data_IF_195039864761
#
_entry.id   IF_195039864761
#
_cell.length_a   1.000
_cell.length_b   1.000
_cell.length_c   1.000
_cell.angle_alpha   90.00
_cell.angle_beta   90.00
_cell.angle_gamma   90.00
#
_symmetry.space_group_name_H-M   'P 1'
#
loop_
_entity.id
_entity.type
_entity.pdbx_description
1 polymer ?
#
# COMPACT_ATOMS: atom_id res chain seq x y z
N UNK A 1 -13.26 -58.83 -11.44
CA UNK A 1 -14.18 -57.60 -11.06
C UNK A 1 -13.38 -56.92 -9.31
N UNK A 2 -13.63 -56.08 -9.64
CA UNK A 2 -12.87 -55.10 -9.24
C UNK A 2 -13.74 -54.38 -7.88
N UNK A 3 -13.47 -54.37 -6.48
CA UNK A 3 -13.49 -54.13 -5.37
C UNK A 3 -14.71 -52.97 -5.46
N UNK A 4 -15.77 -53.00 -5.28
CA UNK A 4 -16.88 -51.67 -5.01
C UNK A 4 -16.21 -50.34 -4.20
N UNK A 5 -15.90 -49.17 -4.97
CA UNK A 5 -15.22 -47.95 -4.22
C UNK A 5 -16.37 -47.60 -3.23
N UNK A 6 -15.99 -47.02 -1.95
CA UNK A 6 -16.52 -46.29 -0.88
C UNK A 6 -17.07 -45.25 -1.97
N UNK A 7 -18.24 -44.47 -1.04
CA UNK A 7 -18.81 -43.16 -1.62
C UNK A 7 -17.54 -41.97 -0.79
N UNK A 8 -17.40 -41.20 -1.74
CA UNK A 8 -16.06 -40.45 -1.43
C UNK A 8 -14.78 -40.71 -1.83
N UNK A 9 -14.48 -42.01 -2.58
CA UNK A 9 -13.14 -41.97 -3.07
C UNK A 9 -12.69 -42.09 -4.23
N UNK A 10 -13.42 -41.23 -4.84
CA UNK A 10 -13.17 -41.14 -6.43
C UNK A 10 -13.88 -40.15 -7.15
N UNK A 11 -13.70 -39.76 -7.88
CA UNK A 11 -13.98 -38.39 -8.77
C UNK A 11 -13.75 -37.13 -7.97
N UNK A 12 -14.39 -35.46 -8.05
CA UNK A 12 -14.39 -34.74 -7.59
C UNK A 12 -13.95 -34.18 -6.20
N UNK A 13 -14.74 -35.31 -5.58
CA UNK A 13 -14.36 -35.75 -3.77
C UNK A 13 -13.09 -35.80 -3.53
N UNK A 14 -12.27 -36.45 -4.29
CA UNK A 14 -10.43 -36.34 -4.63
C UNK A 14 -9.85 -35.03 -4.80
N UNK A 15 -10.58 -34.38 -5.70
CA UNK A 15 -9.92 -33.21 -6.79
C UNK A 15 -10.11 -31.94 -5.83
N UNK A 16 -10.90 -31.98 -5.35
CA UNK A 16 -11.28 -30.76 -4.40
C UNK A 16 -11.56 -31.26 -2.54
N UNK A 17 -11.08 -30.44 -1.16
CA UNK A 17 -11.54 -29.75 -0.42
C UNK A 17 -11.63 -29.09 -0.20
N UNK A 18 -12.66 -28.83 1.36
CA UNK A 18 -13.43 -27.60 2.02
C UNK A 18 -12.11 -26.45 2.44
N UNK A 19 -12.67 -25.51 2.38
CA UNK A 19 -12.22 -24.38 2.81
C UNK A 19 -11.45 -24.74 4.68
N UNK A 20 -12.40 -25.41 5.69
CA UNK A 20 -12.40 -25.65 6.81
C UNK A 20 -11.34 -26.63 7.04
N UNK A 21 -11.59 -27.88 5.83
CA UNK A 21 -10.69 -29.65 5.58
C UNK A 21 -9.05 -29.27 5.42
N UNK A 22 -9.02 -28.19 4.40
CA UNK A 22 -7.77 -27.55 4.37
C UNK A 22 -6.84 -26.66 5.06
N UNK A 23 -7.93 -26.30 6.23
CA UNK A 23 -7.22 -25.31 7.48
C UNK A 23 -6.89 -26.43 8.63
N UNK A 24 -7.65 -27.72 8.85
CA UNK A 24 -7.57 -28.59 9.56
C UNK A 24 -6.02 -28.99 9.41
N UNK A 25 -5.95 -29.87 7.57
CA UNK A 25 -5.00 -30.32 7.34
C UNK A 25 -3.45 -30.11 7.79
N UNK A 26 -3.70 -28.10 7.00
CA UNK A 26 -2.35 -27.31 7.15
C UNK A 26 -2.09 -27.08 8.90
N UNK A 27 -2.96 -27.26 9.80
CA UNK A 27 -2.89 -26.72 11.02
C UNK A 27 -2.32 -24.97 11.24
N UNK A 28 -3.38 -24.61 10.65
CA UNK A 28 -3.14 -23.16 10.31
C UNK A 28 -4.46 -22.48 11.27
N UNK A 29 -4.30 -21.26 11.46
CA UNK A 29 -5.40 -20.20 11.56
C UNK A 29 -6.03 -19.68 10.38
N UNK A 30 -7.38 -19.21 10.30
CA UNK A 30 -7.95 -18.77 9.43
C UNK A 30 -7.12 -17.84 8.68
N UNK A 31 -7.00 -16.64 9.46
CA UNK A 31 -5.97 -15.86 9.14
C UNK A 31 -4.84 -15.62 8.29
N UNK A 32 -3.84 -16.89 9.14
CA UNK A 32 -3.11 -17.13 8.06
C UNK A 32 -2.76 -17.85 7.24
N UNK A 33 -3.77 -18.82 6.77
CA UNK A 33 -4.26 -19.86 5.93
C UNK A 33 -4.36 -18.55 4.73
N UNK A 34 -5.57 -17.64 5.10
CA UNK A 34 -6.09 -16.33 3.68
C UNK A 34 -4.24 -16.06 3.35
N UNK A 35 -3.50 -15.58 4.34
CA UNK A 35 -2.08 -14.91 3.57
C UNK A 35 -1.25 -15.53 3.32
N UNK A 36 -1.04 -17.03 3.67
CA UNK A 36 -0.59 -17.99 2.83
C UNK A 36 -1.09 -18.30 1.21
N UNK A 37 -2.60 -17.93 0.78
CA UNK A 37 -2.91 -18.51 -0.22
C UNK A 37 -3.10 -17.36 -0.86
N UNK A 38 -2.71 -15.89 -0.53
CA UNK A 38 -2.81 -14.77 -1.08
C UNK A 38 -1.37 -14.51 -1.75
N UNK A 39 0.10 -15.23 -1.03
CA UNK A 39 1.48 -14.81 -1.20
C UNK A 39 1.53 -16.31 -2.16
N UNK A 40 1.29 -17.30 -2.68
CA UNK A 40 0.92 -18.15 -3.49
C UNK A 40 0.41 -18.34 -4.58
N UNK A 41 -0.75 -17.37 -4.42
CA UNK A 41 -1.73 -17.14 -5.71
C UNK A 41 -2.58 -18.30 -5.98
N UNK A 42 -2.93 -19.50 -4.82
CA UNK A 42 -3.93 -20.13 -4.56
C UNK A 42 -5.33 -19.48 -4.38
N UNK A 43 -6.63 -19.81 -5.19
CA UNK A 43 -7.31 -19.07 -4.99
C UNK A 43 -8.80 -20.30 -5.05
N UNK A 44 -9.61 -19.91 -4.23
CA UNK A 44 -10.99 -21.22 -4.46
C UNK A 44 -11.33 -21.34 -5.96
N UNK A 45 -12.02 -22.88 -5.88
CA UNK A 45 -12.00 -22.79 -7.10
C UNK A 45 -13.57 -23.83 -7.02
N UNK A 46 -14.26 -23.34 -8.23
CA UNK A 46 -15.94 -23.74 -7.91
C UNK A 46 -16.03 -25.29 -8.79
N UNK A 47 -16.17 -26.46 -7.94
CA UNK A 47 -16.24 -27.64 -8.44
C UNK A 47 -17.56 -27.87 -9.95
N UNK A 48 -17.46 -28.82 -10.92
CA UNK A 48 -18.81 -29.30 -11.34
C UNK A 48 -19.68 -29.72 -10.36
N UNK A 49 -19.61 -30.37 -9.93
CA UNK A 49 -20.33 -30.88 -8.69
C UNK A 49 -20.05 -30.56 -7.45
N UNK A 50 -20.71 -29.96 -6.57
CA UNK A 50 -20.21 -29.80 -5.12
C UNK A 50 -20.63 -30.87 -4.69
N UNK A 51 -20.58 -31.41 -3.45
CA UNK A 51 -20.28 -32.89 -2.83
C UNK A 51 -20.82 -32.29 -1.34
N UNK A 52 -20.29 -31.54 -0.75
CA UNK A 52 -20.78 -31.07 0.52
C UNK A 52 -21.10 -29.86 0.80
N UNK A 53 -22.08 -29.03 0.15
CA UNK A 53 -22.69 -28.12 0.19
C UNK A 53 -22.39 -26.78 -0.53
N UNK A 54 -23.65 -26.58 -0.82
CA UNK A 54 -23.10 -25.39 -2.37
C UNK A 54 -22.57 -23.82 -1.58
N UNK A 55 -22.63 -23.81 -0.46
CA UNK A 55 -21.99 -22.35 -0.04
C UNK A 55 -20.48 -22.72 0.53
N UNK A 56 -20.35 -23.45 0.68
CA UNK A 56 -18.85 -24.42 1.00
C UNK A 56 -17.84 -23.60 -0.27
N UNK A 57 -16.68 -23.07 -0.01
CA UNK A 57 -15.10 -22.51 -0.88
C UNK A 57 -14.61 -23.97 -0.79
N UNK A 58 -14.51 -23.85 -1.90
CA UNK A 58 -13.46 -25.20 -2.40
C UNK A 58 -12.40 -25.27 -2.74
N UNK A 59 -11.19 -25.86 -2.56
CA UNK A 59 -9.52 -25.61 -3.18
C UNK A 59 -9.07 -26.97 -3.79
N UNK A 60 -8.65 -27.18 -4.66
CA UNK A 60 -7.82 -27.72 -5.64
C UNK A 60 -6.74 -28.59 -4.47
N UNK A 61 -6.88 -30.47 -4.10
CA UNK A 61 -5.95 -31.12 -2.88
C UNK A 61 -4.57 -30.82 -3.57
N UNK A 62 -4.65 -31.01 -4.46
CA UNK A 62 -2.95 -30.45 -5.14
C UNK A 62 -2.65 -29.37 -4.64
N UNK A 63 -3.11 -28.21 -4.85
CA UNK A 63 -2.78 -27.03 -4.68
C UNK A 63 -2.43 -26.83 -2.94
N UNK A 64 -3.42 -27.60 -1.90
CA UNK A 64 -2.97 -27.48 -0.96
C UNK A 64 -1.82 -28.33 -0.35
N UNK A 65 -1.35 -29.72 -1.35
CA UNK A 65 -0.73 -30.42 -1.27
C UNK A 65 0.78 -29.94 -1.12
N UNK A 66 0.67 -29.03 -2.52
CA UNK A 66 2.00 -28.05 -2.36
C UNK A 66 1.81 -26.94 -1.18
N UNK A 67 0.83 -26.68 -0.75
CA UNK A 67 1.20 -25.43 0.21
C UNK A 67 1.73 -26.03 1.03
N UNK A 68 1.55 -27.46 1.55
CA UNK A 68 1.93 -28.22 2.79
C UNK A 68 3.52 -28.07 2.81
N UNK A 69 3.98 -28.06 1.77
CA UNK A 69 5.37 -28.05 1.47
C UNK A 69 6.32 -26.76 1.81
N UNK A 70 5.37 -25.44 2.09
CA UNK A 70 6.05 -24.24 2.40
C UNK A 70 6.79 -23.99 3.14
N UNK A 71 7.77 -23.38 3.36
CA UNK A 71 8.48 -22.81 4.10
C UNK A 71 7.83 -22.06 5.16
N UNK A 72 6.93 -20.84 4.67
CA UNK A 72 6.14 -20.35 5.54
C UNK A 72 5.22 -20.95 7.16
N UNK A 73 4.87 -21.54 6.65
CA UNK A 73 3.92 -22.78 7.37
C UNK A 73 4.92 -22.98 8.83
N UNK A 74 5.84 -23.14 8.31
CA UNK A 74 7.33 -22.95 10.20
C UNK A 74 7.14 -21.63 10.42
N UNK A 75 7.53 -20.54 9.71
CA UNK A 75 7.87 -19.16 9.86
C UNK A 75 6.43 -18.57 11.17
N UNK A 76 5.47 -18.98 10.42
CA UNK A 76 3.99 -18.70 10.74
C UNK A 76 3.84 -19.29 12.29
N UNK A 77 4.03 -21.04 12.66
CA UNK A 77 4.20 -21.40 14.01
C UNK A 77 5.19 -20.93 14.72
N UNK A 78 6.25 -20.50 14.10
CA UNK A 78 6.91 -19.86 14.95
C UNK A 78 6.73 -18.26 15.78
N UNK A 79 5.95 -17.86 14.62
CA UNK A 79 5.35 -16.34 15.29
C UNK A 79 4.51 -16.44 16.18
N UNK A 80 3.53 -17.40 15.96
CA UNK A 80 2.67 -17.55 17.01
C UNK A 80 2.54 -18.96 18.32
N UNK A 81 4.00 -19.48 18.50
CA UNK A 81 4.90 -19.57 19.44
C UNK A 81 5.61 -18.31 20.47
N UNK A 82 6.35 -17.59 19.55
CA UNK A 82 6.54 -16.06 19.75
C UNK A 82 5.68 -15.57 20.76
N UNK A 83 3.98 -15.18 20.09
CA UNK A 83 3.27 -14.80 20.78
C UNK A 83 2.99 -14.87 22.16
N UNK A 84 3.01 -16.21 21.78
CA UNK A 84 2.40 -16.88 23.34
C UNK A 84 3.39 -16.87 24.51
N UNK A 85 4.44 -16.69 24.26
CA UNK A 85 5.89 -16.45 24.85
C UNK A 85 5.57 -14.77 25.26
N UNK A 86 5.52 -14.01 24.32
CA UNK A 86 5.19 -12.87 24.70
C UNK A 86 3.90 -12.68 26.18
N UNK A 87 2.35 -13.35 25.48
CA UNK A 87 1.91 -12.94 25.99
C UNK A 87 2.11 -13.80 27.86
N UNK A 88 2.54 -14.96 27.88
CA UNK A 88 3.02 -15.54 29.36
C UNK A 88 4.02 -14.62 29.93
N UNK A 89 5.33 -13.76 29.06
CA UNK A 89 6.05 -12.74 29.88
C UNK A 89 4.90 -11.50 30.39
N UNK A 90 3.99 -11.31 29.64
CA UNK A 90 3.19 -10.23 30.26
C UNK A 90 2.36 -10.69 31.20
N UNK A 91 1.62 -11.79 31.12
CA UNK A 91 1.19 -11.87 32.68
C UNK A 91 1.98 -12.31 33.51
N UNK A 92 2.97 -12.99 33.72
CA UNK A 92 3.94 -12.70 34.74
C UNK A 92 4.42 -11.28 34.55
N UNK A 93 4.06 -10.60 34.69
CA UNK A 93 4.21 -8.88 34.71
C UNK A 93 6.47 -8.72 34.88
N UNK A 94 6.86 -9.40 34.06
CA UNK A 94 8.73 -9.75 33.69
C UNK A 94 8.51 -9.10 32.63
N UNK A 95 8.95 -7.51 32.96
CA UNK A 95 9.25 -6.63 32.20
C UNK A 95 10.85 -6.59 31.50
N UNK A 96 11.74 -7.36 31.38
CA UNK A 96 12.94 -7.60 30.95
C UNK A 96 12.93 -8.41 29.68
N UNK A 97 12.84 -9.43 30.11
CA UNK A 97 11.86 -10.80 29.53
C UNK A 97 11.05 -10.45 27.78
N UNK A 98 10.17 -8.92 28.66
CA UNK A 98 8.95 -8.68 27.57
C UNK A 98 9.58 -7.62 26.49
N UNK A 99 10.39 -6.56 26.99
CA UNK A 99 11.90 -6.12 26.15
C UNK A 99 12.39 -7.02 25.41
N UNK A 100 13.20 -7.64 25.32
CA UNK A 100 13.78 -8.89 25.22
C UNK A 100 12.98 -9.33 23.54
N UNK A 101 11.92 -9.77 24.29
CA UNK A 101 11.09 -10.97 22.70
C UNK A 101 10.44 -10.01 22.25
N UNK A 102 10.48 -8.54 23.02
CA UNK A 102 9.94 -7.59 21.53
C UNK A 102 10.86 -7.44 20.16
N UNK A 103 11.81 -7.13 20.83
CA UNK A 103 12.83 -6.85 20.07
C UNK A 103 13.49 -8.25 19.16
N UNK A 104 13.23 -8.99 19.50
CA UNK A 104 13.59 -10.56 18.95
C UNK A 104 12.59 -11.44 17.91
N UNK A 105 11.51 -10.21 17.68
CA UNK A 105 10.79 -10.68 16.66
C UNK A 105 10.82 -11.51 15.39
N UNK A 106 10.58 -12.76 15.37
CA UNK A 106 10.98 -13.57 14.29
C UNK A 106 9.63 -12.92 13.08
N UNK A 107 10.51 -12.14 12.11
CA UNK A 107 9.99 -11.99 10.41
C UNK A 107 9.94 -13.00 9.34
N UNK A 108 9.48 -12.70 8.68
CA UNK A 108 9.74 -13.39 7.25
C UNK A 108 10.06 -13.06 6.27
N UNK A 109 10.74 -13.72 5.01
CA UNK A 109 10.74 -13.15 3.69
C UNK A 109 10.04 -13.91 2.32
N UNK A 110 9.63 -12.88 1.84
CA UNK A 110 8.86 -13.39 0.63
C UNK A 110 9.86 -13.57 -0.93
N UNK A 111 10.65 -12.99 -0.64
CA UNK A 111 12.06 -13.23 -1.72
C UNK A 111 11.94 -14.44 -2.72
N UNK A 112 11.90 -15.87 -2.26
CA UNK A 112 11.89 -17.01 -2.64
C UNK A 112 10.76 -17.31 -3.52
N UNK A 113 9.44 -16.84 -3.27
CA UNK A 113 8.17 -17.05 -2.95
C UNK A 113 8.40 -16.04 -4.62
N UNK A 114 8.47 -14.61 -4.76
CA UNK A 114 8.49 -13.72 -6.07
C UNK A 114 8.88 -14.46 -7.67
N UNK A 115 10.55 -15.46 -6.75
CA UNK A 115 11.40 -16.13 -7.57
C UNK A 115 10.56 -17.35 -8.27
N UNK A 116 10.31 -18.27 -7.36
CA UNK A 116 9.29 -19.27 -7.73
C UNK A 116 7.94 -18.70 -8.86
N UNK A 117 7.07 -17.56 -8.27
CA UNK A 117 6.16 -17.68 -9.25
C UNK A 117 6.60 -16.65 -10.67
N UNK A 118 7.68 -15.90 -10.73
CA UNK A 118 7.72 -15.30 -11.59
C UNK A 118 9.47 -15.42 -11.96
N UNK A 119 9.33 -16.54 -13.49
CA UNK A 119 11.14 -17.28 -13.26
C UNK A 119 11.69 -16.04 -14.01
N UNK A 120 11.00 -15.60 -14.94
CA UNK A 120 11.65 -14.81 -15.36
C UNK A 120 10.91 -13.22 -16.06
N UNK A 121 12.06 -12.33 -15.64
CA UNK A 121 11.45 -10.67 -15.38
C UNK A 121 10.37 -9.85 -16.32
N UNK A 122 10.15 -11.01 -17.29
CA UNK A 122 9.17 -10.49 -18.30
C UNK A 122 8.34 -10.82 -17.78
N UNK A 123 7.86 -11.76 -17.00
CA UNK A 123 7.02 -12.48 -16.36
C UNK A 123 6.17 -11.25 -15.24
N UNK A 124 7.42 -11.22 -14.52
CA UNK A 124 7.04 -10.04 -13.31
C UNK A 124 6.23 -9.00 -14.06
N UNK A 125 7.19 -7.93 -15.09
CA UNK A 125 6.48 -7.07 -15.58
C UNK A 125 5.32 -7.18 -16.18
N UNK A 126 4.72 -8.17 -16.39
CA UNK A 126 3.90 -7.90 -17.40
C UNK A 126 2.28 -8.12 -15.92
N UNK A 127 2.80 -8.91 -14.51
CA UNK A 127 1.95 -8.75 -13.68
C UNK A 127 2.29 -7.49 -12.72
N UNK A 128 2.86 -6.74 -12.95
CA UNK A 128 3.32 -5.37 -12.62
C UNK A 128 1.97 -4.56 -12.38
N UNK A 129 1.21 -4.27 -13.31
CA UNK A 129 0.52 -3.32 -13.27
C UNK A 129 -0.41 -3.32 -12.42
N UNK A 130 -1.45 -4.33 -11.43
CA UNK A 130 -1.65 -4.80 -9.97
C UNK A 130 -0.91 -4.25 -9.39
N UNK A 131 -0.10 -4.77 -9.38
CA UNK A 131 0.99 -4.30 -8.22
C UNK A 131 1.31 -2.44 -8.05
N UNK A 132 1.48 -1.96 -8.96
CA UNK A 132 1.83 -0.26 -8.95
C UNK A 132 0.49 0.19 -8.45
N UNK A 133 -0.99 -0.07 -9.17
CA UNK A 133 -2.38 0.40 -9.22
C UNK A 133 -2.17 0.47 -6.91
N UNK A 134 -2.36 -0.75 -6.78
CA UNK A 134 -2.28 -1.16 -5.08
C UNK A 134 -1.26 0.17 -4.66
N UNK A 135 -0.16 -0.21 -5.00
CA UNK A 135 1.10 0.04 -4.32
C UNK A 135 0.59 2.27 -4.52
N UNK A 136 0.34 2.63 -5.33
CA UNK A 136 -0.30 4.09 -5.55
C UNK A 136 -0.78 4.18 -4.97
N UNK A 137 -1.74 3.49 -4.93
CA UNK A 137 -3.26 3.85 -3.38
C UNK A 137 -3.14 3.64 -2.27
N UNK A 138 -1.74 2.62 -1.88
CA UNK A 138 -1.58 2.98 -0.61
C UNK A 138 -0.80 3.82 -0.06
N UNK A 139 0.10 4.79 -1.29
CA UNK A 139 1.12 5.92 -1.04
C UNK A 139 -0.34 7.27 -0.79
N UNK A 140 -1.38 7.48 -0.98
CA UNK A 140 -2.18 8.15 -0.57
C UNK A 140 -2.89 8.15 0.34
N UNK A 141 -3.22 7.22 0.89
CA UNK A 141 -3.98 6.67 2.00
C UNK A 141 -3.06 7.20 3.53
N UNK A 142 -4.19 7.51 4.44
CA UNK A 142 -3.74 8.31 5.64
C UNK A 142 -3.36 6.98 6.42
N UNK A 143 -2.33 6.85 7.25
CA UNK A 143 -2.39 5.71 8.10
C UNK A 143 -3.15 6.05 9.37
N UNK A 144 -3.99 5.43 9.17
CA UNK A 144 -5.50 5.60 10.30
C UNK A 144 -5.26 3.81 11.04
N UNK A 145 -4.82 3.90 12.28
CA UNK A 145 -4.66 2.99 13.63
C UNK A 145 -6.21 2.22 13.49
N UNK A 146 -7.19 2.52 13.21
CA UNK A 146 -8.31 1.74 13.12
C UNK A 146 -8.63 0.29 12.10
N UNK A 147 -7.84 0.79 10.97
CA UNK A 147 -7.82 0.01 9.95
C UNK A 147 -6.83 -0.90 9.78
N UNK A 148 -5.70 -1.26 10.82
CA UNK A 148 -4.96 -1.88 11.34
C UNK A 148 -3.66 -1.88 9.87
N UNK A 149 -3.37 -0.60 9.84
CA UNK A 149 -2.76 -0.77 8.20
C UNK A 149 -1.14 0.02 9.14
N UNK A 150 -0.06 -0.90 8.66
CA UNK A 150 1.10 -0.38 9.35
C UNK A 150 1.95 0.83 8.74
N UNK A 151 1.90 1.92 9.96
CA UNK A 151 3.17 3.14 9.06
C UNK A 151 4.17 2.83 7.93
N UNK A 152 5.01 1.98 8.48
CA UNK A 152 5.96 0.95 7.84
C UNK A 152 5.61 0.65 6.61
N UNK A 153 4.01 0.44 6.28
CA UNK A 153 3.82 -0.21 5.07
C UNK A 153 3.70 0.85 3.75
N UNK A 154 2.97 1.71 4.13
CA UNK A 154 2.54 3.09 3.68
C UNK A 154 3.98 4.02 3.28
N UNK A 155 4.82 3.88 4.08
CA UNK A 155 6.29 5.13 4.19
C UNK A 155 6.97 3.97 3.05
N UNK A 156 7.06 2.14 3.29
CA UNK A 156 7.72 1.46 2.12
C UNK A 156 6.62 2.14 0.94
N UNK A 157 6.06 1.80 0.69
CA UNK A 157 4.80 2.55 -0.43
C UNK A 157 4.86 3.64 -1.14
N UNK A 158 5.10 4.59 -0.61
CA UNK A 158 5.60 6.13 -1.09
C UNK A 158 6.73 5.84 -1.42
N UNK A 159 7.77 5.46 -0.68
CA UNK A 159 9.21 5.09 -0.84
C UNK A 159 9.49 4.45 -2.59
N UNK A 160 8.66 3.29 -2.63
CA UNK A 160 8.69 2.43 -4.15
C UNK A 160 7.95 3.37 -5.28
N UNK A 161 7.21 4.12 -4.61
CA UNK A 161 6.41 4.89 -5.76
C UNK A 161 7.17 5.62 -6.44
N UNK A 162 7.99 6.76 -5.69
CA UNK A 162 8.79 7.49 -5.83
C UNK A 162 9.86 6.72 -6.54
N UNK A 163 10.64 5.96 -6.30
CA UNK A 163 11.93 4.93 -6.83
C UNK A 163 11.23 4.87 -8.61
N UNK A 164 9.72 4.10 -8.69
CA UNK A 164 9.15 3.46 -9.75
C UNK A 164 9.40 5.20 -10.30
N UNK A 165 8.37 6.02 -10.22
CA UNK A 165 8.44 7.54 -11.11
C UNK A 165 9.90 7.85 -11.16
N UNK A 166 10.54 8.08 -10.42
CA UNK A 166 12.58 8.36 -10.91
C UNK A 166 12.58 7.98 -11.79
N UNK A 167 12.94 6.13 -11.91
CA UNK A 167 12.90 5.63 -13.02
C UNK A 167 12.33 5.91 -14.57
N UNK A 168 11.24 6.10 -14.36
CA UNK A 168 10.46 6.23 -15.33
C UNK A 168 11.05 7.79 -16.25
N UNK A 169 10.86 8.63 -15.42
CA UNK A 169 11.05 10.20 -15.95
C UNK A 169 12.99 10.19 -16.16
N UNK A 170 13.80 9.60 -15.43
CA UNK A 170 15.30 9.47 -16.15
C UNK A 170 15.14 8.62 -16.96
N UNK A 171 14.11 7.55 -17.83
CA UNK A 171 14.40 6.22 -19.04
C UNK A 171 13.40 7.49 -19.80
N UNK A 172 12.78 8.39 -19.95
CA UNK A 172 11.40 8.65 -20.67
C UNK A 172 10.62 7.45 -21.25
N UNK A 173 10.46 6.27 -20.22
CA UNK A 173 9.36 5.64 -21.11
C UNK A 173 8.16 5.62 -21.10
N UNK A 174 7.73 6.82 -20.78
CA UNK A 174 6.08 7.03 -20.82
C UNK A 174 5.49 6.85 -22.40
N UNK A 175 4.68 6.77 -22.14
CA UNK A 175 3.89 6.71 -24.19
C UNK A 175 2.43 7.33 -24.12
N UNK A 176 1.92 7.26 -23.27
CA UNK A 176 0.02 7.35 -22.71
C UNK A 176 -0.09 8.02 -21.68
N UNK A 177 -0.77 9.05 -21.60
CA UNK A 177 -1.55 8.70 -20.58
C UNK A 177 -2.61 9.72 -20.71
N UNK A 178 -3.80 8.95 -19.61
CA UNK A 178 -4.95 9.39 -20.13
C UNK A 178 -5.90 9.59 -18.19
N UNK A 179 -6.28 10.99 -18.58
CA UNK A 179 -6.82 11.40 -17.41
C UNK A 179 -8.43 10.91 -17.11
N UNK A 180 -9.01 10.47 -16.07
CA UNK A 180 -10.16 10.33 -15.77
C UNK A 180 -10.99 10.66 -14.40
N UNK A 181 -12.17 10.16 -14.41
CA UNK A 181 -12.37 10.96 -12.52
C UNK A 181 -12.37 9.94 -11.77
N UNK A 182 -11.62 8.80 -12.17
CA UNK A 182 -11.40 8.11 -10.90
C UNK A 182 -9.49 7.91 -10.77
N UNK A 183 -8.94 9.25 -11.64
CA UNK A 183 -7.48 9.77 -11.69
C UNK A 183 -6.45 9.02 -12.96
N UNK A 184 -5.33 9.16 -13.03
CA UNK A 184 -4.29 9.24 -13.92
C UNK A 184 -4.31 7.75 -14.45
N UNK A 185 -4.34 7.35 -15.75
CA UNK A 185 -3.88 6.17 -16.23
C UNK A 185 -2.28 6.40 -16.82
N UNK A 186 -1.59 5.90 -16.64
CA UNK A 186 -0.12 6.00 -17.29
C UNK A 186 0.12 4.18 -18.11
N UNK A 187 0.92 4.58 -18.97
CA UNK A 187 1.05 3.63 -19.99
C UNK A 187 2.67 4.25 -20.07
N UNK A 188 3.69 3.12 -19.94
CA UNK A 188 4.78 3.00 -20.31
C UNK A 188 5.59 1.96 -20.83
N UNK A 189 6.45 2.02 -22.03
CA UNK A 189 7.13 0.81 -22.29
C UNK A 189 8.09 0.48 -21.93
N UNK A 190 8.58 -0.71 -21.07
CA UNK A 190 9.82 -1.16 -20.29
C UNK A 190 10.16 -2.43 -21.48
N UNK A 191 11.28 -2.72 -21.92
CA UNK A 191 11.85 -3.94 -21.99
C UNK A 191 11.11 -4.32 -23.07
N UNK A 192 10.23 -3.50 -24.16
CA UNK A 192 8.96 -4.30 -24.67
C UNK A 192 7.71 -4.41 -24.28
N UNK A 193 7.81 -4.32 -22.76
CA UNK A 193 6.26 -4.55 -22.41
C UNK A 193 5.99 -3.34 -21.89
N UNK A 194 4.53 -3.24 -22.57
CA UNK A 194 3.47 -2.02 -22.06
C UNK A 194 2.46 -1.99 -20.61
N UNK A 195 3.52 -1.17 -19.49
CA UNK A 195 2.90 -1.59 -18.18
C UNK A 195 1.73 -0.78 -18.01
N UNK A 196 0.48 -0.83 -17.81
CA UNK A 196 -0.43 0.19 -17.41
C UNK A 196 -0.93 0.61 -15.97
N UNK A 197 -0.89 1.59 -15.16
CA UNK A 197 -1.49 1.49 -14.11
C UNK A 197 -1.58 3.05 -13.98
N UNK A 198 -2.77 2.89 -12.77
CA UNK A 198 -3.61 3.83 -12.35
C UNK A 198 -3.06 4.69 -10.74
N UNK A 199 -3.07 5.89 -10.78
CA UNK A 199 -2.55 6.92 -10.19
C UNK A 199 -4.08 7.29 -9.79
N UNK A 200 -4.53 7.20 -8.13
CA UNK A 200 -5.49 8.27 -7.52
C UNK A 200 -5.60 9.66 -7.66
N UNK A 201 -6.29 10.64 -7.55
CA UNK A 201 -6.33 12.13 -7.45
C UNK A 201 -5.73 11.91 -5.84
N UNK A 202 -5.45 12.92 -5.32
CA UNK A 202 -4.85 13.59 -4.48
C UNK A 202 -5.58 14.15 -3.59
N UNK A 203 -7.19 13.59 -3.64
CA UNK A 203 -7.99 14.17 -2.57
C UNK A 203 -8.02 13.22 -1.17
N UNK A 204 -8.79 13.77 -0.09
CA UNK A 204 -8.92 13.21 1.27
C UNK A 204 -10.14 11.98 1.11
N UNK A 205 -9.45 10.70 0.97
CA UNK A 205 -10.17 9.44 0.80
C UNK A 205 -10.58 9.57 1.79
N UNK A 206 -12.24 8.99 1.98
CA UNK A 206 -13.23 8.00 3.15
C UNK A 206 -12.96 6.57 3.34
N UNK A 207 -12.13 6.78 3.93
CA UNK A 207 -12.01 4.77 3.74
C UNK A 207 -13.17 4.10 4.32
N UNK A 208 -14.05 3.54 3.07
CA UNK A 208 -14.74 2.56 3.77
C UNK A 208 -15.18 1.42 4.32
N UNK A 209 -15.90 1.13 5.08
CA UNK A 209 -15.71 0.10 6.37
C UNK A 209 -16.19 -1.46 5.93
N UNK A 210 -16.58 -1.61 4.42
CA UNK A 210 -16.81 -2.77 4.19
C UNK A 210 -15.49 -3.54 3.30
N UNK A 211 -14.64 -2.91 3.34
CA UNK A 211 -13.54 -3.40 2.75
C UNK A 211 -12.72 -3.85 3.80
N UNK A 212 -12.17 -5.06 3.10
CA UNK A 212 -10.95 -6.03 4.18
C UNK A 212 -9.44 -5.66 4.69
N UNK A 213 -9.23 -4.61 4.74
CA UNK A 213 -7.94 -4.07 4.85
C UNK A 213 -6.68 -5.13 5.01
N UNK A 214 -7.26 -5.99 5.79
CA UNK A 214 -5.74 -6.91 5.97
C UNK A 214 -5.39 -8.15 5.02
N UNK A 215 -6.62 -7.87 4.22
CA UNK A 215 -6.32 -8.76 2.95
C UNK A 215 -5.45 -8.08 2.20
N UNK A 216 -5.79 -6.65 2.12
CA UNK A 216 -5.13 -5.48 1.23
C UNK A 216 -3.66 -5.46 1.42
N UNK A 217 -3.35 -5.24 2.91
CA UNK A 217 -2.32 -5.19 3.36
C UNK A 217 -1.22 -6.62 2.84
N UNK A 218 -1.83 -7.39 3.31
CA UNK A 218 -0.98 -8.81 2.68
C UNK A 218 -0.76 -8.59 1.44
N UNK A 219 -1.74 -8.64 -0.04
CA UNK A 219 -1.40 -7.85 -0.74
C UNK A 219 -0.20 -6.91 -1.29
N UNK A 220 -0.40 -5.94 -0.51
CA UNK A 220 0.84 -5.23 -0.39
C UNK A 220 2.21 -5.27 0.40
N UNK A 221 2.43 -6.57 1.08
CA UNK A 221 3.58 -6.89 1.28
C UNK A 221 4.01 -7.70 0.37
N UNK A 222 3.51 -8.24 -0.59
CA UNK A 222 3.76 -9.34 -1.37
C UNK A 222 4.05 -8.61 -2.73
N UNK A 223 3.19 -7.49 -3.11
CA UNK A 223 3.61 -6.74 -4.48
C UNK A 223 4.55 -5.63 -3.63
N UNK A 224 5.20 -5.13 -2.77
CA UNK A 224 6.39 -4.10 -2.25
C UNK A 224 7.64 -5.46 -2.82
N UNK A 225 7.78 -6.57 -2.17
CA UNK A 225 8.66 -7.34 -2.49
C UNK A 225 8.84 -7.69 -4.41
N UNK A 226 7.68 -7.87 -4.62
CA UNK A 226 7.75 -8.07 -6.73
C UNK A 226 8.76 -6.48 -6.99
N UNK A 227 7.91 -5.47 -6.50
CA UNK A 227 8.69 -3.80 -7.00
C UNK A 227 10.18 -3.74 -6.65
N UNK A 228 10.80 -3.78 -5.19
CA UNK A 228 11.78 -3.85 -5.05
C UNK A 228 12.66 -4.70 -5.93
N UNK A 229 12.29 -6.36 -6.67
CA UNK A 229 12.74 -6.51 -7.16
C UNK A 229 13.14 -6.53 -8.73
N UNK A 230 11.82 -5.80 -9.22
CA UNK A 230 12.20 -5.29 -10.77
C UNK A 230 12.80 -3.87 -10.16
N UNK A 231 12.40 -3.06 -9.51
CA UNK A 231 13.24 -1.56 -9.36
C UNK A 231 14.66 -1.75 -9.32
N UNK A 232 15.12 -2.58 -8.99
CA UNK A 232 16.78 -3.28 -8.42
C UNK A 232 16.93 -3.61 -9.64
N UNK A 233 16.36 -4.49 -10.27
CA UNK A 233 16.67 -4.94 -12.09
C UNK A 233 16.82 -3.73 -12.90
N UNK A 234 15.84 -3.05 -12.83
CA UNK A 234 15.51 -1.61 -13.83
C UNK A 234 16.69 -0.37 -13.43
N UNK A 235 16.95 -0.54 -12.25
CA UNK A 235 18.33 0.39 -11.87
C UNK A 235 19.54 -0.33 -12.61
N UNK A 236 19.25 -1.85 -11.93
CA UNK A 236 21.09 -1.72 -12.37
C UNK A 236 20.96 -1.75 -13.73
N UNK A 237 19.75 -2.26 -15.08
CA UNK A 237 20.04 -2.12 -16.50
C UNK A 237 20.47 -0.97 -16.95
N UNK A 238 20.02 0.22 -16.27
CA UNK A 238 20.58 1.40 -16.39
C UNK A 238 22.16 2.57 -15.97
N UNK A 239 22.64 1.05 -15.31
CA UNK A 239 23.80 1.62 -14.06
C UNK A 239 24.21 2.28 -13.04
N UNK A 240 22.79 2.52 -12.72
CA UNK A 240 22.85 3.31 -11.13
C UNK A 240 22.49 2.29 -9.99
N UNK A 241 23.17 3.00 -8.89
CA UNK A 241 23.02 2.13 -7.70
C UNK A 241 21.76 1.67 -7.34
N UNK A 242 20.93 1.05 -6.46
CA UNK A 242 19.82 0.82 -6.01
C UNK A 242 19.90 0.33 -4.68
N UNK A 243 19.49 0.78 -3.62
CA UNK A 243 18.45 1.99 -3.86
C UNK A 243 18.40 3.18 -3.85
N UNK A 244 18.11 4.12 -4.64
CA UNK A 244 18.60 5.56 -4.73
C UNK A 244 18.65 5.96 -3.76
N UNK A 245 19.93 7.25 -3.15
CA UNK A 245 19.86 7.84 -1.94
C UNK A 245 19.09 8.92 -1.86
N UNK A 246 17.81 8.92 -1.43
CA UNK A 246 17.26 10.41 -0.92
C UNK A 246 17.74 10.76 -0.01
N UNK A 247 18.34 12.17 -0.86
CA UNK A 247 18.56 13.34 0.50
C UNK A 247 17.40 13.68 1.45
N UNK A 248 17.65 13.81 2.95
CA UNK A 248 16.52 13.93 3.62
C UNK A 248 15.75 15.44 3.48
N UNK A 249 16.68 16.61 3.19
CA UNK A 249 16.81 17.80 2.91
C UNK A 249 16.02 18.15 1.77
N UNK A 250 16.52 17.31 0.86
CA UNK A 250 15.77 17.56 -0.63
C UNK A 250 14.13 17.30 -0.04
N UNK A 251 14.01 16.18 0.44
CA UNK A 251 12.38 15.47 0.44
C UNK A 251 11.75 16.85 1.34
N UNK A 252 12.15 16.99 2.22
CA UNK A 252 11.82 18.37 2.83
C UNK A 252 11.44 19.77 2.38
N UNK A 253 12.20 19.86 1.68
CA UNK A 253 11.84 20.81 0.74
C UNK A 253 10.93 20.47 -0.50
N UNK A 254 11.12 19.66 -0.72
CA UNK A 254 10.01 19.04 -1.41
C UNK A 254 8.75 18.68 -0.99
N UNK A 255 8.65 18.43 0.30
CA UNK A 255 7.40 18.44 1.01
C UNK A 255 6.90 19.90 1.07
N UNK A 256 7.41 20.62 1.69
CA UNK A 256 7.34 22.34 2.18
C UNK A 256 7.17 23.13 0.46
N UNK A 257 7.44 22.66 -0.78
CA UNK A 257 7.16 23.17 -1.82
C UNK A 257 5.74 22.78 -2.46
N UNK A 258 5.29 21.11 -2.00
CA UNK A 258 4.57 20.90 -2.39
C UNK A 258 3.06 21.63 -1.59
N UNK A 259 3.54 21.86 0.06
CA UNK A 259 2.49 22.13 0.70
C UNK A 259 2.34 23.67 -0.01
N UNK A 260 3.13 24.64 -0.04
CA UNK A 260 2.79 25.75 -0.95
C UNK A 260 2.39 25.73 -1.96
N UNK A 261 2.07 24.68 -3.27
CA UNK A 261 1.61 24.93 -4.29
C UNK A 261 0.01 24.32 -4.06
N UNK A 262 -0.22 23.10 -2.94
CA UNK A 262 -1.22 23.18 -2.26
C UNK A 262 -1.94 24.29 -2.08
N UNK A 263 -1.67 25.13 -1.27
CA UNK A 263 -2.34 26.40 -0.55
C UNK A 263 -2.98 27.52 -1.24
N UNK A 264 -1.14 27.07 -2.72
CA UNK A 264 -2.19 28.08 -3.80
C UNK A 264 -3.09 28.02 -4.91
N UNK A 265 -3.23 26.16 -4.84
CA UNK A 265 -4.30 25.92 -5.70
C UNK A 265 -6.06 25.67 -5.02
N UNK A 266 -5.58 25.86 -2.97
CA UNK A 266 -6.80 25.91 -2.87
C UNK A 266 -7.51 27.57 -2.82
N UNK A 267 -6.55 28.50 -3.01
CA UNK A 267 -7.05 29.86 -2.90
C UNK A 267 -7.90 30.35 -4.69
N UNK A 268 -7.63 28.77 -5.30
CA UNK A 268 -8.57 28.97 -7.13
C UNK A 268 -9.52 28.51 -6.77
N UNK A 269 -9.66 27.34 -6.32
CA UNK A 269 -10.96 26.87 -5.60
C UNK A 269 -12.29 27.46 -5.41
N UNK A 270 -11.85 28.76 -4.65
CA UNK A 270 -13.37 29.23 -4.13
C UNK A 270 -13.31 30.57 -5.86
N UNK A 271 -12.56 30.36 -6.39
CA UNK A 271 -12.38 31.72 -7.69
C UNK A 271 -13.49 30.92 -8.75
N UNK A 272 -13.24 29.57 -9.11
CA UNK A 272 -13.91 28.84 -10.32
C UNK A 272 -15.28 28.92 -10.70
N UNK A 273 -15.93 29.90 -9.52
CA UNK A 273 -17.52 29.47 -9.90
C UNK A 273 -18.04 31.10 -10.35
N UNK A 274 -17.22 31.68 -10.78
CA UNK A 274 -17.58 33.35 -11.22
C UNK A 274 -16.78 33.21 -12.69
N UNK A 275 -16.51 32.40 -13.33
CA UNK A 275 -16.11 32.84 -14.82
C UNK A 275 -15.89 31.68 -15.88
N UNK A 276 -17.13 31.30 -15.72
CA UNK A 276 -17.81 30.13 -16.59
C UNK A 276 -18.59 30.58 -17.49
N UNK A 277 -19.29 32.03 -17.64
CA UNK A 277 -20.16 32.67 -18.65
C UNK A 277 -19.30 34.05 -18.98
N UNK A 278 -18.15 33.64 -20.04
CA UNK A 278 -18.00 34.23 -21.06
C UNK A 278 -16.84 33.78 -21.52
N UNK A 279 -16.84 33.96 -23.23
CA UNK A 279 -15.84 33.90 -23.87
C UNK A 279 -15.81 32.33 -24.46
N UNK A 280 -16.85 32.54 -25.22
CA UNK A 280 -16.72 31.48 -26.70
C UNK A 280 -16.88 32.47 -27.37
N UNK A 281 -16.04 32.88 -28.18
CA UNK A 281 -15.10 33.64 -28.99
C UNK A 281 -13.48 33.28 -29.98
N UNK A 282 -13.48 32.61 -30.91
CA UNK A 282 -11.74 33.38 -31.98
C UNK A 282 -10.52 32.24 -31.44
N UNK A 283 -10.57 31.46 -31.93
CA UNK A 283 -9.54 30.88 -33.28
C UNK A 283 -8.10 31.60 -32.75
N UNK A 284 -7.03 30.62 -33.40
CA UNK A 284 -5.69 30.34 -33.96
C UNK A 284 -4.66 30.73 -33.93
N UNK A 285 -3.76 29.42 -33.76
CA UNK A 285 -2.42 29.56 -34.30
C UNK A 285 -1.18 29.49 -33.56
N UNK A 286 -0.61 28.34 -33.51
CA UNK A 286 0.66 28.01 -33.48
C UNK A 286 1.83 28.53 -34.25
N UNK A 287 3.23 28.12 -34.35
CA UNK A 287 3.96 27.48 -33.42
C UNK A 287 5.40 27.96 -33.42
N UNK A 288 6.40 27.74 -32.83
CA UNK A 288 7.80 27.17 -32.85
C UNK A 288 8.95 27.68 -32.26
N UNK A 289 10.23 27.31 -32.23
CA UNK A 289 11.66 27.60 -32.31
C UNK A 289 11.92 27.17 -30.34
N UNK A 290 12.62 25.75 -30.14
CA UNK A 290 14.10 24.63 -30.79
C UNK A 290 14.95 25.43 -29.88
N UNK A 291 15.78 24.41 -29.32
CA UNK A 291 17.47 25.15 -28.85
C UNK A 291 17.99 24.02 -27.81
N UNK A 292 18.36 23.16 -27.93
CA UNK A 292 19.50 22.52 -26.99
C UNK A 292 20.58 23.37 -26.25
N UNK A 293 21.30 22.91 -24.62
CA UNK A 293 22.46 22.39 -24.66
C UNK A 293 22.80 22.35 -23.28
N UNK A 294 23.94 21.37 -22.90
CA UNK A 294 24.44 20.54 -22.05
C UNK A 294 25.73 21.08 -21.58
N UNK A 295 25.71 21.32 -20.46
CA UNK A 295 27.28 21.28 -19.20
C UNK A 295 27.66 22.17 -18.34
N UNK A 296 27.42 22.32 -17.32
CA UNK A 296 28.62 22.33 -16.88
C UNK A 296 28.28 22.70 -15.15
N UNK A 297 28.76 21.19 -14.25
CA UNK A 297 28.44 20.22 -13.02
C UNK A 297 28.52 20.86 -11.92
N UNK A 298 29.46 22.34 -11.78
CA UNK A 298 29.69 23.04 -10.19
C UNK A 298 29.16 24.40 -10.41
N UNK A 299 29.15 25.16 -11.37
CA UNK A 299 28.32 26.31 -11.24
C UNK A 299 26.41 26.07 -11.03
N UNK A 300 26.29 25.17 -11.75
CA UNK A 300 24.81 25.19 -11.34
C UNK A 300 24.64 25.02 -10.28
N UNK A 301 25.12 24.62 -9.58
CA UNK A 301 24.88 24.58 -7.59
C UNK A 301 24.83 25.99 -7.17
N UNK A 302 25.44 26.89 -7.16
CA UNK A 302 25.24 28.79 -6.93
C UNK A 302 24.19 29.45 -7.79
N UNK A 303 24.15 28.81 -8.84
CA UNK A 303 23.09 29.41 -9.64
C UNK A 303 21.93 29.09 -9.61
N UNK A 304 21.52 27.70 -9.08
CA UNK A 304 20.36 27.48 -8.49
C UNK A 304 20.24 28.02 -7.37
N UNK A 305 20.95 28.05 -6.36
CA UNK A 305 20.93 28.62 -4.97
C UNK A 305 20.35 30.16 -4.86
N UNK A 306 20.65 30.75 -5.96
CA UNK A 306 20.55 32.09 -6.16
C UNK A 306 18.92 31.95 -6.81
N UNK A 307 19.06 31.35 -7.40
CA UNK A 307 17.79 31.22 -8.25
C UNK A 307 16.46 30.67 -7.47
N UNK A 308 16.16 29.68 -6.94
CA UNK A 308 15.55 29.39 -5.65
C UNK A 308 15.67 30.39 -4.32
N UNK A 309 16.62 31.34 -4.40
CA UNK A 309 16.58 32.34 -3.02
C UNK A 309 16.00 34.03 -3.72
N UNK A 310 16.24 33.78 -5.28
CA UNK A 310 14.78 35.00 -6.44
C UNK A 310 13.67 33.88 -6.15
N UNK A 311 13.57 32.90 -6.18
CA UNK A 311 12.16 32.63 -6.16
C UNK A 311 11.40 33.01 -5.11
N UNK A 312 12.09 32.56 -4.00
CA UNK A 312 11.72 33.05 -2.58
C UNK A 312 11.04 34.52 -2.16
N UNK A 313 12.01 35.28 -2.55
CA UNK A 313 11.98 36.62 -2.93
C UNK A 313 10.22 36.87 -3.47
N UNK A 314 10.18 36.46 -5.11
CA UNK A 314 9.21 37.03 -6.13
C UNK A 314 7.95 36.12 -5.05
N UNK A 315 7.97 34.82 -4.78
CA UNK A 315 6.59 34.31 -4.05
C UNK A 315 6.28 35.11 -2.96
N UNK A 316 7.33 35.50 -2.43
CA UNK A 316 6.42 36.32 -0.94
C UNK A 316 5.78 37.88 -1.66
N UNK A 317 6.66 38.39 -2.65
CA UNK A 317 5.48 39.58 -3.10
C UNK A 317 4.38 39.24 -3.10
N UNK A 318 4.41 38.28 -4.30
CA UNK A 318 3.05 37.88 -4.66
C UNK A 318 2.41 37.10 -3.63
N UNK A 319 2.39 36.67 -2.64
CA UNK A 319 1.77 36.17 -1.31
C UNK A 319 1.34 37.73 -0.65
N UNK A 320 1.81 38.59 -0.73
CA UNK A 320 2.04 39.93 0.54
C UNK A 320 0.94 41.00 -0.97
N UNK A 321 0.67 40.73 -1.62
CA UNK A 321 -0.08 41.00 -2.54
C UNK A 321 -1.59 40.55 -3.00
N UNK A 322 -1.59 39.20 -2.61
CA UNK A 322 -3.09 38.97 -2.54
C UNK A 322 -3.59 39.08 -0.83
N UNK A 323 -2.75 39.16 -0.19
CA UNK A 323 -3.38 39.90 1.53
C UNK A 323 -3.61 41.25 1.48
N UNK A 324 -3.17 42.34 0.64
CA UNK A 324 -3.70 43.69 0.08
C UNK A 324 -4.90 44.01 -0.24
N UNK A 325 -5.30 43.18 -1.34
CA UNK A 325 -6.27 43.19 -1.86
C UNK A 325 -8.24 42.47 -1.40
N UNK A 326 -7.57 42.16 0.17
CA UNK A 326 -8.89 41.67 0.69
C UNK A 326 -9.42 42.13 1.96
N UNK A 327 -8.55 43.35 2.27
CA UNK A 327 -9.11 44.14 3.25
C UNK A 327 -9.27 46.00 2.80
N UNK A 328 -10.51 45.99 2.20
CA UNK A 328 -11.12 47.33 2.36
C UNK A 328 -12.73 47.21 2.14
N UNK A 329 -13.33 47.11 3.10
CA UNK A 329 -14.64 47.14 3.50
C UNK A 329 -14.81 47.39 5.24
N UNK A 330 -14.64 48.34 5.67
CA UNK A 330 -15.03 48.82 6.89
C UNK A 330 -16.59 48.60 7.83
N UNK A 331 -16.89 49.15 9.12
CA UNK A 331 -16.28 48.83 10.14
C UNK A 331 -17.01 48.50 11.45
N UNK A 332 -16.18 48.15 12.58
CA UNK A 332 -16.57 48.71 14.02
C UNK A 332 -17.56 47.32 14.74
N UNK A 333 -17.24 46.80 16.07
CA UNK A 333 -17.89 47.10 17.34
C UNK A 333 -16.76 46.75 18.64
N UNK A 334 -16.40 47.81 19.42
CA UNK A 334 -15.68 47.37 20.76
C UNK A 334 -16.00 45.66 21.50
N UNK A 335 -14.93 45.16 22.29
CA UNK A 335 -14.48 44.57 23.71
C UNK A 335 -14.00 44.24 24.63
N UNK A 336 -13.26 44.81 25.35
CA UNK A 336 -12.42 44.17 26.32
C UNK A 336 -11.79 43.17 26.21
N UNK A 337 -10.53 42.63 26.27
CA UNK A 337 -9.90 42.98 28.00
C UNK A 337 -10.06 42.33 29.21
N UNK A 338 -8.77 41.20 29.00
CA UNK A 338 -8.58 40.04 30.16
C UNK A 338 -7.03 39.93 29.87
N UNK A 339 -6.70 39.34 31.00
CA UNK A 339 -5.40 39.20 31.28
C UNK A 339 -4.97 37.86 30.63
N UNK A 340 -3.41 37.94 30.56
CA UNK A 340 -2.62 36.87 31.22
C UNK A 340 -2.39 36.13 32.14
N UNK A 341 -2.20 34.49 31.79
CA UNK A 341 -1.29 33.92 32.99
C UNK A 341 -0.71 32.79 32.32
N UNK A 342 0.75 32.87 32.39
CA UNK A 342 1.67 31.30 32.32
C UNK A 342 1.40 30.57 33.41
N UNK A 343 2.21 29.29 33.13
CA UNK A 343 1.95 28.05 33.76
C UNK A 343 2.60 27.26 32.49
N UNK A 344 3.82 27.01 32.46
CA UNK A 344 4.56 25.33 32.89
C UNK A 344 4.01 24.51 32.59
N UNK A 345 4.12 23.76 32.12
CA UNK A 345 5.92 22.53 32.07
C UNK A 345 5.35 21.20 32.88
N UNK A 346 4.94 20.31 32.44
CA UNK A 346 5.21 18.64 32.85
C UNK A 346 4.92 17.89 31.29
N UNK A 347 5.93 17.53 30.94
CA UNK A 347 6.04 16.58 30.00
C UNK A 347 5.94 15.33 29.94
N UNK A 348 4.53 14.76 29.94
CA UNK A 348 4.88 13.30 30.18
C UNK A 348 4.45 12.75 28.86
N UNK A 349 5.82 12.04 28.18
CA UNK A 349 5.68 11.00 27.17
C UNK A 349 4.73 10.05 27.14
N UNK A 350 3.93 10.06 27.32
CA UNK A 350 3.12 8.77 26.50
C UNK A 350 3.50 8.42 25.37
N UNK A 351 3.87 7.16 25.51
CA UNK A 351 4.53 5.96 24.02
C UNK A 351 3.30 5.59 24.06
N UNK A 352 2.79 5.79 22.79
CA UNK A 352 1.04 5.43 22.72
C UNK A 352 1.11 3.70 22.60
N UNK A 353 0.42 2.74 23.07
CA UNK A 353 -0.13 1.65 23.13
C UNK A 353 -0.20 1.17 21.51
N UNK A 354 0.99 0.22 21.35
CA UNK A 354 0.46 -0.73 19.76
C UNK A 354 -0.91 -1.69 20.37
N UNK A 355 -1.98 -1.65 20.32
CA UNK A 355 -2.73 -2.10 20.84
C UNK A 355 -3.48 -2.78 19.53
N UNK A 356 -2.48 -4.21 19.48
CA UNK A 356 -3.29 -5.41 18.58
C UNK A 356 -4.44 -5.70 19.14
N UNK A 357 -5.44 -5.16 19.54
CA UNK A 357 -7.34 -5.38 20.13
C UNK A 357 -7.96 -5.89 18.92
N UNK A 358 -7.96 -6.91 18.91
CA UNK A 358 -8.54 -8.07 18.52
C UNK A 358 -10.32 -8.25 19.28
N UNK A 359 -11.06 -7.10 18.88
CA UNK A 359 -12.69 -7.29 19.52
C UNK A 359 -12.78 -8.20 18.90
N UNK A 360 -13.03 -9.48 19.18
CA UNK A 360 -13.52 -11.00 19.13
C UNK A 360 -14.99 -10.61 19.23
N UNK A 361 -15.39 -10.70 17.76
CA UNK A 361 -17.44 -10.63 17.74
C UNK A 361 -17.32 -11.72 16.73
N UNK A 362 -17.66 -12.94 17.29
CA UNK A 362 -18.30 -13.94 16.34
C UNK A 362 -17.71 -15.37 17.00
N UNK A 363 -17.74 -15.45 18.07
CA UNK A 363 -18.16 -17.14 18.35
C UNK A 363 -19.26 -17.44 18.87
N UNK A 364 -19.80 -17.23 17.83
CA UNK A 364 -21.45 -18.52 17.71
C UNK A 364 -21.90 -19.38 16.37
N UNK A 365 -20.49 -19.44 15.61
CA UNK A 365 -20.77 -21.00 14.20
C UNK A 365 -19.44 -21.52 14.46
N UNK A 366 -18.61 -21.62 15.97
CA UNK A 366 -17.95 -23.00 15.93
C UNK A 366 -18.98 -24.22 16.20
N UNK A 367 -19.88 -24.26 17.10
CA UNK A 367 -20.45 -25.15 17.76
C UNK A 367 -21.57 -25.81 16.76
N UNK A 368 -21.89 -25.77 15.86
CA UNK A 368 -22.92 -26.49 15.04
C UNK A 368 -21.99 -27.20 13.82
N UNK A 369 -20.97 -26.97 13.61
CA UNK A 369 -19.66 -27.43 12.67
C UNK A 369 -19.33 -28.28 12.81
N UNK A 370 -19.12 -28.81 14.22
CA UNK A 370 -18.42 -30.14 15.02
C UNK A 370 -19.35 -30.80 14.90
N UNK A 371 -20.69 -31.07 15.75
CA UNK A 371 -21.73 -32.17 15.39
C UNK A 371 -22.00 -32.87 14.22
N UNK A 372 -22.03 -31.76 13.01
CA UNK A 372 -22.67 -32.39 11.53
C UNK A 372 -21.06 -33.27 10.99
N UNK A 373 -20.05 -33.01 11.52
CA UNK A 373 -18.96 -33.98 10.44
C UNK A 373 -18.88 -35.12 11.44
N UNK A 374 -19.07 -35.14 12.34
CA UNK A 374 -18.88 -36.21 13.52
C UNK A 374 -19.83 -37.48 13.28
N UNK A 375 -21.32 -37.31 12.70
CA UNK A 375 -21.91 -38.15 12.74
C UNK A 375 -22.13 -38.59 11.31
N UNK A 376 -21.16 -38.24 10.51
CA UNK A 376 -20.87 -39.06 8.78
C UNK A 376 -19.78 -39.56 8.93
N UNK A 377 -18.57 -39.66 9.88
CA UNK A 377 -17.68 -40.91 10.07
C UNK A 377 -17.96 -42.61 10.54
N UNK A 378 -18.89 -41.91 10.96
CA UNK A 378 -19.56 -43.30 11.59
C UNK A 378 -20.26 -44.49 11.21
N UNK A 379 -20.64 -43.81 9.73
CA UNK A 379 -21.78 -44.86 8.57
C UNK A 379 -21.24 -45.31 6.90
#
# INVERSE_FOLDING_TARGET
MGKKLKRGKAGNAVQYITRTQAIRKLQLRLSEFRRLCIFKGIHPREPKKKFKGANKTYYHMKDIMWLAHEPLIDTFRRITVHRKRIQKAKAKRNRDLLKRLKTLKPGYRLDHLVKERYPSFVDALRDLDDALTLVHLFAMLPAESKYGIPSNALEKARRLTLEWQAYLVRTSSLRRVFISVKGYFFQAEIMGQSVTWLVPHQLSQVMPTDVDYRIMTTFLQFYSTLLQFVNFKLYHSINLRYPPVSDSRLEEVAAELAAIMKDLTGVQEEGLKESANLLSASSGSDPNVIGSASASSEQDSEVVKARIEGLHSRLREIVDIGKSSAASSTPSKKKEGVKSKAAKEDEEDEVIIENFGDIDSGNEDESESEEEDEEEEEE
#
